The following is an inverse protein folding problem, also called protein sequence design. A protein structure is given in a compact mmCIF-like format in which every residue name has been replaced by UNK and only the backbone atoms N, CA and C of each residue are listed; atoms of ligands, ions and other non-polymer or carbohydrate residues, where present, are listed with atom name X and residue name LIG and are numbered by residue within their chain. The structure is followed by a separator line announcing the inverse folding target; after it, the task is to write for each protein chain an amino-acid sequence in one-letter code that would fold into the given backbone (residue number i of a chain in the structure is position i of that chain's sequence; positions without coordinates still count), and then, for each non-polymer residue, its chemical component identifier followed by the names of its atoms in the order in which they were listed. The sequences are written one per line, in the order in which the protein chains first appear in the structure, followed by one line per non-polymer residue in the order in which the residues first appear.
data_IF_978830421253
#
_entry.id   IF_978830421253
#
_cell.length_a   1.000
_cell.length_b   1.000
_cell.length_c   1.000
_cell.angle_alpha   90.00
_cell.angle_beta   90.00
_cell.angle_gamma   90.00
#
_symmetry.space_group_name_H-M   'P 1'
#
loop_
_entity.id
_entity.type
_entity.pdbx_description
1 polymer ?
#
# COMPACT_ATOMS: atom_id res chain seq x y z
N UNK A 1 37.22 -3.57 11.42
CA UNK A 1 36.03 -2.68 11.82
C UNK A 1 34.61 -2.23 11.96
N UNK A 2 33.68 -3.25 12.59
CA UNK A 2 32.26 -3.92 11.91
C UNK A 2 31.38 -2.65 12.76
N UNK A 3 30.78 -2.39 11.44
CA UNK A 3 29.66 -1.60 11.87
C UNK A 3 28.57 -2.71 12.12
N UNK A 4 28.12 -2.62 13.11
CA UNK A 4 26.47 -3.51 13.36
C UNK A 4 25.67 -2.44 12.98
N UNK A 5 25.45 -2.93 11.88
CA UNK A 5 23.59 -2.40 11.28
C UNK A 5 22.87 -2.41 12.53
N UNK A 6 22.14 -1.45 13.08
CA UNK A 6 21.50 -1.44 13.90
C UNK A 6 19.52 -2.40 13.05
N UNK A 7 19.50 -3.47 13.52
CA UNK A 7 18.62 -4.20 13.45
C UNK A 7 17.80 -3.82 13.47
N UNK A 8 16.56 -2.96 13.00
CA UNK A 8 15.38 -2.55 13.33
C UNK A 8 14.59 -3.79 13.37
N UNK A 9 14.25 -4.41 14.43
CA UNK A 9 13.31 -5.27 14.40
C UNK A 9 11.64 -4.84 13.88
N UNK A 10 11.18 -5.55 13.03
CA UNK A 10 10.34 -5.57 11.99
C UNK A 10 8.58 -5.47 13.03
N UNK A 11 8.60 -4.85 13.65
CA UNK A 11 7.15 -4.20 14.48
C UNK A 11 6.12 -4.64 13.61
N UNK A 12 5.02 -5.80 14.31
CA UNK A 12 3.88 -6.16 13.00
C UNK A 12 3.28 -5.10 13.20
N UNK A 13 3.21 -4.02 14.00
CA UNK A 13 2.51 -3.06 13.70
C UNK A 13 2.65 -1.86 13.03
N UNK A 14 4.03 -1.99 11.99
CA UNK A 14 4.27 -1.47 11.01
C UNK A 14 2.84 -0.50 10.06
N UNK A 15 2.20 -1.86 10.09
CA UNK A 15 0.91 -1.72 9.12
C UNK A 15 0.01 -1.46 9.44
N UNK A 16 -0.36 -1.72 10.84
CA UNK A 16 -1.53 -1.12 11.49
C UNK A 16 -1.13 0.35 12.49
N UNK A 17 -0.14 0.86 12.06
CA UNK A 17 0.13 2.37 12.85
C UNK A 17 1.07 3.27 11.54
N UNK A 18 0.98 4.22 12.25
CA UNK A 18 2.39 5.24 11.25
C UNK A 18 1.11 5.84 9.61
N UNK A 19 1.98 5.95 8.82
CA UNK A 19 1.85 6.88 7.58
C UNK A 19 1.09 6.05 6.84
N UNK A 20 1.32 4.91 6.81
CA UNK A 20 0.74 3.81 5.90
C UNK A 20 -0.95 3.19 6.45
N UNK A 21 -1.18 3.47 7.42
CA UNK A 21 -2.74 3.36 7.96
C UNK A 21 -3.24 4.33 7.24
N UNK A 22 -3.07 5.70 7.89
CA UNK A 22 -3.23 6.89 7.12
C UNK A 22 -3.65 7.34 5.91
N UNK A 23 -2.47 6.54 4.97
CA UNK A 23 -2.63 6.79 3.79
C UNK A 23 -3.45 5.63 3.28
N UNK A 24 -3.92 4.40 3.82
CA UNK A 24 -4.53 3.16 3.44
C UNK A 24 -6.27 4.27 4.01
N UNK A 25 -6.56 4.44 4.79
CA UNK A 25 -7.74 5.32 5.50
C UNK A 25 -8.04 6.27 4.64
N UNK A 26 -7.36 7.13 4.03
CA UNK A 26 -7.52 8.26 3.03
C UNK A 26 -8.07 7.82 1.65
N UNK A 27 -7.64 6.83 1.27
CA UNK A 27 -8.10 5.69 -0.21
C UNK A 27 -8.86 4.92 -0.01
N UNK A 28 -9.15 4.43 1.85
CA UNK A 28 -10.05 3.74 1.67
C UNK A 28 -11.73 4.50 1.66
N UNK A 29 -11.36 5.63 2.37
CA UNK A 29 -12.74 6.31 3.02
C UNK A 29 -13.09 7.78 1.82
N UNK A 30 -11.81 7.50 0.55
CA UNK A 30 -11.88 8.84 -0.35
C UNK A 30 -11.72 10.38 0.25
N UNK A 31 -11.06 10.52 1.31
CA UNK A 31 -10.74 11.48 2.17
C UNK A 31 -9.61 12.15 1.01
N UNK A 32 -9.36 13.22 1.27
CA UNK A 32 -8.42 14.29 0.87
C UNK A 32 -7.12 14.85 2.06
N UNK A 33 -5.95 14.53 2.22
CA UNK A 33 -5.19 14.85 3.30
C UNK A 33 -4.31 15.16 2.86
N UNK A 34 -3.36 16.25 4.06
CA UNK A 34 -1.57 16.38 3.59
C UNK A 34 -1.24 15.85 4.73
N UNK A 35 -0.10 15.71 4.92
CA UNK A 35 0.90 15.34 5.80
C UNK A 35 2.21 16.14 5.61
N UNK A 36 2.60 17.08 6.70
CA UNK A 36 3.23 18.26 6.93
C UNK A 36 4.40 17.24 7.57
N UNK A 37 5.51 17.12 7.37
CA UNK A 37 6.56 17.11 7.51
C UNK A 37 7.28 18.22 8.58
N UNK A 38 7.83 18.16 9.78
CA UNK A 38 8.17 18.93 10.58
C UNK A 38 9.89 18.58 10.44
N UNK A 39 10.63 19.99 10.39
CA UNK A 39 11.91 20.06 9.73
C UNK A 39 12.68 20.45 11.39
N UNK A 40 13.77 20.27 11.81
CA UNK A 40 14.89 20.79 12.92
C UNK A 40 15.22 21.93 12.71
N UNK A 41 15.35 22.66 11.48
CA UNK A 41 15.97 23.38 10.77
C UNK A 41 15.22 24.91 10.80
N UNK A 42 13.71 24.87 10.62
CA UNK A 42 13.46 26.06 10.49
C UNK A 42 11.60 25.55 10.83
N UNK A 43 11.84 26.18 11.61
CA UNK A 43 9.77 25.90 11.95
C UNK A 43 8.59 26.18 11.10
N UNK A 44 9.10 26.68 10.19
CA UNK A 44 7.96 26.76 8.62
C UNK A 44 8.38 25.99 7.95
N UNK A 45 8.75 24.77 7.46
CA UNK A 45 9.16 24.34 6.36
C UNK A 45 7.77 24.14 5.54
N UNK A 46 7.35 24.46 4.40
CA UNK A 46 6.41 24.52 4.15
C UNK A 46 6.01 23.31 2.83
N UNK A 47 7.24 22.94 2.22
CA UNK A 47 7.84 22.09 1.27
C UNK A 47 8.02 20.75 1.59
N UNK A 48 8.00 20.33 2.44
CA UNK A 48 8.12 18.40 3.08
C UNK A 48 6.73 18.47 3.34
N UNK A 49 6.14 17.56 2.42
CA UNK A 49 4.76 17.40 2.49
C UNK A 49 4.41 16.30 1.91
N UNK A 50 3.84 15.14 2.32
CA UNK A 50 2.68 14.31 1.48
C UNK A 50 1.10 14.24 1.31
N UNK A 51 0.99 14.83 0.29
CA UNK A 51 -0.46 14.71 -0.22
C UNK A 51 -1.05 13.62 -0.77
N UNK A 52 -2.57 13.12 0.01
CA UNK A 52 -3.00 12.11 -0.10
C UNK A 52 -4.46 12.50 -0.86
N UNK A 53 -4.57 12.07 -2.15
CA UNK A 53 -6.29 12.45 -2.39
C UNK A 53 -6.85 11.08 -2.64
N UNK A 54 -7.45 11.01 -1.62
CA UNK A 54 -8.14 9.73 -1.76
C UNK A 54 -9.43 9.50 -2.92
N UNK A 55 -9.96 10.65 -2.89
CA UNK A 55 -10.93 10.99 -3.66
C UNK A 55 -10.83 10.41 -5.18
N UNK A 56 -9.50 10.84 -5.54
CA UNK A 56 -8.97 10.55 -7.47
C UNK A 56 -8.25 9.15 -7.09
N UNK A 57 -7.51 8.75 -5.94
CA UNK A 57 -6.46 7.62 -6.16
C UNK A 57 -5.12 8.08 -5.98
N UNK A 58 -4.44 9.24 -5.69
CA UNK A 58 -3.44 10.00 -6.34
C UNK A 58 -3.01 10.45 -4.98
N UNK A 59 -1.51 10.49 -4.93
CA UNK A 59 -0.47 11.21 -4.41
C UNK A 59 0.66 11.89 -4.81
N UNK A 60 0.94 12.78 -4.08
CA UNK A 60 1.68 13.90 -4.41
C UNK A 60 3.09 14.26 -3.23
N UNK A 61 3.89 14.15 -3.58
CA UNK A 61 5.16 13.81 -2.41
C UNK A 61 6.23 15.42 -3.22
N UNK A 62 6.85 16.26 -2.07
CA UNK A 62 7.53 17.27 -2.45
C UNK A 62 8.63 17.15 -1.23
N UNK A 63 10.09 17.26 -1.63
CA UNK A 63 10.98 17.64 -0.80
C UNK A 63 10.80 15.86 0.26
N UNK A 64 10.68 15.18 0.27
CA UNK A 64 10.43 13.95 0.98
C UNK A 64 11.48 12.47 0.22
N UNK A 65 11.20 11.76 0.71
CA UNK A 65 11.77 10.40 -0.04
C UNK A 65 10.85 8.78 1.13
N UNK A 66 10.70 7.91 0.27
CA UNK A 66 9.82 6.90 1.12
C UNK A 66 10.96 6.58 2.51
N UNK A 67 11.84 6.51 2.44
CA UNK A 67 12.87 6.48 3.89
C UNK A 67 12.70 7.23 4.96
N UNK A 68 12.27 8.54 4.72
CA UNK A 68 11.56 9.51 5.52
C UNK A 68 10.65 8.88 6.03
N UNK A 69 9.22 8.25 5.21
CA UNK A 69 7.92 8.38 5.59
C UNK A 69 7.95 6.97 6.27
N UNK A 70 8.80 6.05 5.39
CA UNK A 70 8.22 4.88 6.53
C UNK A 70 9.02 4.68 7.82
N UNK A 71 10.16 5.54 7.69
CA UNK A 71 10.85 5.61 9.80
C UNK A 71 10.09 6.64 10.22
N UNK A 72 8.94 7.61 10.12
CA UNK A 72 8.67 9.17 10.84
C UNK A 72 7.80 8.55 11.66
N UNK A 73 7.78 9.25 12.69
CA UNK A 73 7.09 8.57 14.24
C UNK A 73 5.95 9.88 14.36
N UNK A 74 5.01 9.66 14.80
CA UNK A 74 3.85 10.40 15.07
C UNK A 74 4.27 11.71 15.07
N UNK A 75 5.32 12.32 15.92
CA UNK A 75 5.83 13.31 16.18
C UNK A 75 6.55 14.58 15.47
N UNK A 76 6.99 13.62 14.25
CA UNK A 76 7.36 14.02 12.88
C UNK A 76 6.74 14.84 11.53
N UNK A 77 5.21 14.67 11.61
CA UNK A 77 4.39 14.91 10.91
C UNK A 77 3.30 15.45 11.37
N UNK A 78 2.13 16.19 11.12
CA UNK A 78 0.85 16.42 11.05
C UNK A 78 0.17 16.24 9.91
N UNK A 79 -1.14 15.75 10.24
CA UNK A 79 -2.12 15.28 8.97
C UNK A 79 -2.83 16.28 9.55
N UNK A 80 -3.64 16.62 7.99
CA UNK A 80 -4.21 17.84 7.77
C UNK A 80 -5.46 17.22 6.76
N UNK A 81 -7.26 17.50 7.22
CA UNK A 81 -8.09 17.35 5.84
C UNK A 81 -7.62 18.46 5.22
N UNK A 82 -7.93 17.89 3.45
CA UNK A 82 -8.18 19.12 2.70
C UNK A 82 -10.05 18.85 2.13
N UNK A 83 -10.21 20.17 1.59
CA UNK A 83 -11.34 20.36 1.06
C UNK A 83 -11.27 19.56 -0.66
N UNK A 84 -12.34 18.91 -1.34
CA UNK A 84 -11.88 18.73 -2.48
C UNK A 84 -11.68 20.03 -3.64
N UNK A 85 -11.03 19.19 -4.28
CA UNK A 85 -10.37 20.49 -5.19
C UNK A 85 -9.51 21.32 -4.70
N UNK A 86 -8.58 21.53 -3.72
CA UNK A 86 -7.76 22.56 -3.26
C UNK A 86 -6.17 22.15 -3.61
N UNK A 87 -6.08 21.31 -4.89
CA UNK A 87 -4.60 21.42 -4.98
C UNK A 87 -4.81 21.28 -6.69
N UNK A 88 -4.83 22.96 -7.09
CA UNK A 88 -4.73 23.38 -8.59
C UNK A 88 -3.24 23.20 -9.00
N UNK A 89 -3.18 22.14 -10.17
CA UNK A 89 -2.26 21.78 -11.00
C UNK A 89 -1.57 20.45 -10.23
N UNK A 90 -2.02 19.73 -9.32
CA UNK A 90 -2.37 18.48 -8.82
C UNK A 90 -2.16 17.08 -9.99
N UNK A 91 -3.01 17.45 -10.81
CA UNK A 91 -2.98 16.57 -11.82
C UNK A 91 -1.70 16.28 -12.79
N UNK A 92 -0.77 17.41 -12.55
CA UNK A 92 0.44 16.95 -14.14
C UNK A 92 1.18 16.32 -12.53
N UNK A 93 1.32 16.86 -11.11
CA UNK A 93 2.60 16.49 -10.72
C UNK A 93 2.63 14.91 -9.22
N UNK A 94 1.08 14.87 -9.71
CA UNK A 94 0.51 13.56 -8.90
C UNK A 94 0.46 12.34 -9.57
N UNK A 95 1.05 11.29 -8.52
CA UNK A 95 1.21 9.66 -9.03
C UNK A 95 -0.19 8.94 -8.65
N UNK A 96 0.08 7.86 -8.82
CA UNK A 96 -1.33 7.11 -9.01
C UNK A 96 -1.35 6.25 -7.30
N UNK A 97 -2.24 5.82 -6.45
CA UNK A 97 -1.89 4.97 -5.34
C UNK A 97 -1.34 4.19 -5.48
N UNK A 98 -1.53 2.94 -6.59
CA UNK A 98 -0.68 1.39 -6.46
C UNK A 98 1.03 2.26 -6.16
N UNK A 99 1.43 2.99 -7.03
CA UNK A 99 2.49 3.31 -7.08
C UNK A 99 3.39 3.99 -5.49
N UNK A 100 2.34 4.59 -4.92
CA UNK A 100 2.94 5.15 -3.40
C UNK A 100 2.65 3.67 -2.50
N UNK A 101 2.12 2.98 -3.01
CA UNK A 101 1.95 1.65 -1.79
C UNK A 101 3.05 0.46 -2.04
N UNK A 102 3.65 0.61 -3.38
CA UNK A 102 4.56 -0.39 -4.24
C UNK A 102 6.23 0.39 -3.27
N UNK A 103 5.90 1.72 -3.45
CA UNK A 103 7.61 2.01 -2.96
C UNK A 103 7.33 1.78 -1.67
N UNK A 104 6.60 2.13 -0.97
CA UNK A 104 6.07 2.55 0.62
C UNK A 104 6.54 0.75 1.23
N UNK A 105 5.74 -0.29 0.25
CA UNK A 105 6.15 -1.58 0.66
C UNK A 105 7.76 -2.65 0.56
N UNK A 106 7.72 -1.36 -0.47
CA UNK A 106 9.73 -1.77 -0.96
C UNK A 106 10.25 -1.66 -0.02
N UNK A 107 10.08 0.01 0.38
CA UNK A 107 11.53 0.89 1.30
C UNK A 107 10.70 -0.47 2.42
N UNK A 108 9.89 -0.68 3.20
CA UNK A 108 9.30 -1.22 4.63
C UNK A 108 9.97 -2.44 4.37
N UNK A 109 9.97 -3.21 2.74
CA UNK A 109 10.30 -4.58 3.59
C UNK A 109 11.99 -4.81 3.78
N UNK A 110 12.46 -4.16 2.93
CA UNK A 110 13.85 -4.15 2.77
C UNK A 110 14.44 -5.31 2.63
N UNK A 111 13.90 -6.34 1.94
CA UNK A 111 13.82 -7.81 1.67
C UNK A 111 13.31 -8.91 2.64
N UNK A 112 12.96 -7.97 3.79
CA UNK A 112 12.31 -9.08 4.85
C UNK A 112 10.84 -9.44 4.11
N UNK A 113 9.82 -10.87 3.94
CA UNK A 113 8.58 -10.39 4.07
C UNK A 113 7.46 -9.96 4.88
N UNK A 114 6.86 -9.43 4.48
CA UNK A 114 6.15 -8.02 5.04
C UNK A 114 4.86 -9.04 5.94
N UNK A 115 4.44 -9.08 7.60
CA UNK A 115 3.57 -9.86 8.44
C UNK A 115 2.18 -10.50 7.40
N UNK A 116 1.82 -9.58 6.71
CA UNK A 116 0.66 -10.04 6.19
C UNK A 116 0.64 -10.96 4.93
N UNK A 117 2.36 -11.19 4.25
CA UNK A 117 2.62 -11.97 3.55
C UNK A 117 3.57 -12.99 3.87
N UNK A 118 3.43 -14.76 3.00
CA UNK A 118 3.98 -15.46 3.49
C UNK A 118 4.80 -16.06 2.15
N UNK A 119 5.34 -17.39 2.53
CA UNK A 119 6.17 -17.61 1.23
C UNK A 119 5.76 -19.08 0.83
N UNK A 120 5.17 -19.59 1.34
CA UNK A 120 3.93 -20.51 0.85
C UNK A 120 2.96 -20.04 -0.11
N UNK A 121 2.59 -18.83 -0.07
CA UNK A 121 1.54 -18.50 -1.04
C UNK A 121 1.55 -18.14 -2.51
N UNK A 122 0.53 -18.85 -2.78
CA UNK A 122 0.43 -19.15 -4.27
C UNK A 122 -0.38 -17.88 -4.68
N UNK A 123 0.43 -16.80 -5.63
CA UNK A 123 0.53 -15.40 -5.98
C UNK A 123 0.40 -15.65 -7.65
N UNK A 124 -0.83 -15.22 -8.30
CA UNK A 124 -0.57 -14.36 -9.50
C UNK A 124 -0.24 -12.69 -9.65
N UNK A 125 0.20 -12.65 -10.49
CA UNK A 125 0.16 -11.01 -10.55
C UNK A 125 -0.94 -10.42 -11.80
N UNK A 126 -1.98 -9.51 -11.53
CA UNK A 126 -2.74 -9.25 -12.24
C UNK A 126 -2.50 -8.21 -13.52
N UNK A 127 -1.87 -7.79 -13.65
CA UNK A 127 -1.02 -7.25 -14.27
C UNK A 127 0.69 -6.28 -13.79
N UNK A 128 1.48 -5.66 -15.11
CA UNK A 128 2.70 -5.72 -15.36
C UNK A 128 2.75 -4.48 -14.18
N UNK A 129 3.78 -4.06 -13.26
CA UNK A 129 3.90 -3.21 -12.12
C UNK A 129 4.47 -2.08 -13.48
N UNK A 130 4.46 -0.48 -13.75
CA UNK A 130 5.09 -0.11 -14.39
C UNK A 130 6.46 0.35 -13.84
N UNK A 131 7.50 -0.41 -14.57
CA UNK A 131 9.11 -0.25 -13.97
C UNK A 131 9.51 0.92 -14.30
N UNK A 132 9.35 1.24 -15.34
CA UNK A 132 9.56 2.95 -15.80
C UNK A 132 9.87 4.11 -14.40
N UNK A 133 8.75 3.74 -13.50
CA UNK A 133 8.80 4.47 -12.00
C UNK A 133 8.51 3.79 -10.38
N UNK A 134 9.40 2.70 -11.02
CA UNK A 134 8.86 1.79 -9.37
C UNK A 134 10.37 1.44 -9.15
N UNK A 135 10.51 1.57 -7.78
CA UNK A 135 12.06 0.86 -7.66
C UNK A 135 11.95 -1.02 -8.16
N UNK A 136 12.98 -1.50 -8.85
CA UNK A 136 13.22 -2.35 -8.90
C UNK A 136 14.57 -3.33 -8.64
N UNK A 137 14.71 -4.65 -8.55
CA UNK A 137 15.99 -5.31 -8.52
C UNK A 137 16.22 -5.89 -9.63
N UNK A 138 17.38 -6.59 -9.48
CA UNK A 138 17.91 -7.08 -10.97
C UNK A 138 16.71 -8.13 -11.76
N UNK A 139 16.33 -9.02 -11.11
CA UNK A 139 15.21 -9.75 -11.01
C UNK A 139 14.03 -9.57 -11.59
N UNK A 140 13.56 -8.43 -10.76
CA UNK A 140 12.13 -7.58 -11.62
C UNK A 140 11.36 -7.87 -11.95
N UNK A 141 11.67 -7.63 -13.48
CA UNK A 141 11.19 -8.77 -14.97
C UNK A 141 10.96 -9.85 -15.02
N UNK A 142 11.72 -10.73 -14.44
CA UNK A 142 12.13 -12.77 -14.50
C UNK A 142 10.76 -13.23 -13.46
N UNK A 143 10.69 -12.37 -12.16
CA UNK A 143 9.78 -12.61 -11.54
C UNK A 143 8.18 -11.88 -12.08
N UNK A 144 8.30 -10.81 -12.21
CA UNK A 144 6.66 -10.48 -13.06
C UNK A 144 6.33 -11.15 -14.32
N UNK A 145 7.47 -11.51 -15.16
CA UNK A 145 7.01 -12.32 -16.30
C UNK A 145 6.59 -13.76 -15.45
N UNK A 146 7.20 -14.75 -14.99
CA UNK A 146 6.42 -16.01 -14.14
C UNK A 146 5.05 -15.76 -13.65
N UNK A 147 5.12 -14.94 -12.72
CA UNK A 147 4.20 -14.44 -11.82
C UNK A 147 2.77 -14.21 -12.54
N UNK A 148 2.71 -13.73 -13.70
CA UNK A 148 1.96 -12.96 -14.81
C UNK A 148 1.56 -14.45 -15.37
N UNK A 149 2.49 -15.30 -16.10
CA UNK A 149 2.04 -16.45 -16.58
C UNK A 149 1.63 -17.30 -16.03
N UNK A 150 1.69 -17.79 -14.26
CA UNK A 150 1.37 -18.49 -14.10
C UNK A 150 1.35 -18.16 -12.12
N UNK A 151 0.08 -18.71 -11.41
CA UNK A 151 -0.26 -18.79 -10.20
C UNK A 151 1.43 -19.62 -9.55
N UNK A 152 1.85 -19.29 -8.66
CA UNK A 152 3.18 -19.65 -8.55
C UNK A 152 3.39 -19.48 -7.24
N UNK A 153 3.69 -20.41 -6.03
CA UNK A 153 4.07 -19.84 -4.56
C UNK A 153 5.41 -19.05 -4.99
N UNK A 154 5.42 -18.26 -3.07
CA UNK A 154 7.11 -17.67 -3.54
C UNK A 154 7.82 -18.32 -3.36
N UNK A 155 8.12 -19.32 -2.66
CA UNK A 155 9.12 -20.54 -2.48
C UNK A 155 9.69 -21.14 -3.33
N UNK A 156 8.25 -21.57 -4.49
CA UNK A 156 8.68 -22.28 -6.00
C UNK A 156 9.69 -21.31 -6.71
N UNK A 157 8.63 -19.81 -6.78
CA UNK A 157 9.52 -19.17 -7.72
C UNK A 157 10.79 -18.52 -7.78
N UNK A 158 11.22 -18.39 -6.25
CA UNK A 158 12.56 -18.49 -5.74
C UNK A 158 13.37 -19.22 -6.23
N UNK A 159 13.30 -20.54 -6.32
CA UNK A 159 13.56 -21.81 -6.48
C UNK A 159 13.73 -21.74 -8.26
N UNK A 160 12.62 -21.73 -8.76
CA UNK A 160 12.78 -21.34 -10.54
C UNK A 160 13.77 -20.31 -11.25
N UNK A 161 13.66 -19.02 -10.36
CA UNK A 161 14.65 -18.34 -11.00
C UNK A 161 16.14 -18.09 -10.21
N UNK A 162 16.26 -18.69 -9.53
CA UNK A 162 17.21 -18.84 -8.98
C UNK A 162 17.69 -17.81 -8.24
N UNK A 163 16.58 -16.91 -7.57
CA UNK A 163 17.17 -15.44 -6.89
C UNK A 163 17.19 -15.34 -5.60
N UNK A 164 17.71 -14.60 -5.06
CA UNK A 164 17.87 -14.10 -3.70
C UNK A 164 16.38 -14.05 -3.36
N UNK A 165 16.50 -15.07 -1.28
CA UNK A 165 15.05 -14.47 -1.00
C UNK A 165 14.66 -13.27 -0.58
N UNK A 166 15.76 -12.36 -0.72
CA UNK A 166 15.85 -10.53 -0.04
C UNK A 166 14.89 -9.93 -1.75
N UNK A 167 15.38 -10.34 -2.61
CA UNK A 167 14.79 -9.78 -3.69
C UNK A 167 13.59 -10.17 -4.10
N UNK A 168 12.75 -11.65 -3.85
CA UNK A 168 11.60 -12.19 -4.67
C UNK A 168 10.90 -11.39 -3.30
N UNK A 169 11.19 -11.92 -1.64
CA UNK A 169 10.25 -11.36 -0.40
C UNK A 169 9.77 -9.59 -0.87
N UNK A 170 10.76 -8.67 -1.52
CA UNK A 170 10.73 -7.66 -1.67
C UNK A 170 10.22 -7.01 -2.71
N UNK A 171 9.81 -7.87 -3.78
CA UNK A 171 9.16 -7.89 -4.97
C UNK A 171 7.87 -8.26 -4.25
N UNK A 172 7.84 -9.37 -4.23
CA UNK A 172 5.95 -9.78 -3.17
C UNK A 172 5.37 -8.71 -2.23
N UNK A 173 6.08 -8.56 -1.43
CA UNK A 173 5.61 -7.52 -0.77
C UNK A 173 5.00 -6.39 -1.04
N UNK A 174 5.88 -5.65 -2.00
CA UNK A 174 5.62 -4.46 -2.67
C UNK A 174 4.21 -4.86 -4.01
N UNK A 175 4.29 -5.58 -4.25
CA UNK A 175 3.19 -6.31 -5.36
C UNK A 175 1.77 -6.10 -4.45
N UNK A 176 1.67 -6.85 -2.95
CA UNK A 176 0.91 -7.41 -2.53
C UNK A 176 0.46 -6.27 -1.61
N UNK A 177 0.69 -4.98 -1.03
CA UNK A 177 0.33 -4.22 -0.64
C UNK A 177 -0.17 -3.27 -2.00
N UNK A 178 0.72 -2.71 -3.31
CA UNK A 178 0.01 -1.94 -4.50
C UNK A 178 -1.10 -2.93 -4.99
N UNK A 179 -1.74 -3.90 -4.58
CA UNK A 179 -3.18 -4.95 -5.25
C UNK A 179 -2.96 -5.56 -6.24
N UNK A 180 -1.58 -5.28 -6.99
CA UNK A 180 -1.10 -6.45 -7.89
C UNK A 180 -1.07 -7.73 -8.35
N UNK A 181 -1.58 -8.33 -6.82
CA UNK A 181 -1.29 -9.42 -7.11
C UNK A 181 -2.86 -10.10 -6.60
N UNK A 182 -2.96 -11.52 -6.96
CA UNK A 182 -4.06 -12.64 -6.88
C UNK A 182 -3.70 -13.48 -5.67
N UNK A 183 -3.85 -13.55 -4.65
CA UNK A 183 -3.78 -15.35 -3.69
C UNK A 183 -4.84 -16.01 -4.27
N UNK A 184 -4.09 -17.41 -4.39
CA UNK A 184 -4.88 -18.10 -4.55
C UNK A 184 -5.00 -19.54 -3.58
N UNK A 185 -4.47 -19.57 -2.53
CA UNK A 185 -4.28 -20.50 -1.67
C UNK A 185 -4.83 -20.48 0.30
N UNK A 186 -5.04 -19.22 0.24
CA UNK A 186 -5.80 -18.45 1.24
C UNK A 186 -6.88 -17.53 0.58
N UNK A 187 -7.92 -17.57 1.60
CA UNK A 187 -8.51 -15.87 1.73
C UNK A 187 -8.01 -15.10 2.21
N UNK A 188 -7.88 -13.57 1.59
CA UNK A 188 -7.43 -12.27 2.06
C UNK A 188 -7.67 -12.37 3.69
N UNK A 189 -6.42 -11.79 4.48
CA UNK A 189 -7.23 -12.16 6.04
C UNK A 189 -7.96 -10.36 5.95
N UNK A 190 -8.55 -9.94 5.17
CA UNK A 190 -9.13 -8.85 5.73
C UNK A 190 -10.49 -9.29 5.98
N UNK A 191 -11.08 -9.36 6.71
CA UNK A 191 -12.65 -9.50 7.05
C UNK A 191 -13.04 -8.41 6.90
N UNK A 192 -13.82 -8.68 5.46
CA UNK A 192 -14.33 -7.15 5.10
C UNK A 192 -15.82 -7.25 5.94
N UNK A 193 -15.50 -5.87 6.83
CA UNK A 193 -16.60 -5.34 7.64
C UNK A 193 -17.35 -4.74 6.79
N UNK A 194 -18.73 -5.74 6.15
CA UNK A 194 -19.54 -4.88 5.52
C UNK A 194 -20.36 -3.92 6.56
N UNK A 195 -20.14 -2.77 6.69
CA UNK A 195 -20.63 -1.71 8.02
C UNK A 195 -22.30 -1.70 6.92
N UNK A 196 -23.13 -2.46 7.57
CA UNK A 196 -24.55 -2.13 7.67
C UNK A 196 -24.62 -0.70 7.73
N UNK A 197 -24.75 -0.35 6.27
CA UNK A 197 -25.26 1.20 5.84
C UNK A 197 -26.73 1.37 6.94
N UNK A 198 -26.74 2.68 7.31
CA UNK A 198 -28.12 2.86 7.87
C UNK A 198 -29.22 2.91 7.95
N UNK A 199 -29.12 2.94 6.13
CA UNK A 199 -30.46 2.91 5.51
C UNK A 199 -30.83 1.20 4.72
N UNK A 200 -29.88 0.68 5.20
CA UNK A 200 -29.83 -0.63 4.90
C UNK A 200 -32.01 -1.20 5.42
N UNK A 201 -32.02 -0.41 6.66
CA UNK A 201 -33.77 -0.70 7.44
C UNK A 201 -34.78 -0.36 5.91
N UNK A 202 -34.55 0.60 5.41
CA UNK A 202 -35.35 0.74 3.99
C UNK A 202 -35.74 0.03 3.14
N UNK A 203 -34.76 -0.31 2.65
CA UNK A 203 -34.36 -1.27 1.61
C UNK A 203 -35.18 -2.88 2.35
N UNK A 204 -34.55 -3.02 3.37
CA UNK A 204 -35.65 -4.30 3.80
C UNK A 204 -37.22 -4.02 4.01
N UNK A 205 -37.31 -2.42 4.76
CA UNK A 205 -39.37 -2.46 4.80
C UNK A 205 -39.47 -2.60 3.25
N UNK A 206 -39.02 -2.52 2.15
CA UNK A 206 -39.40 -2.45 1.01
C UNK A 206 -39.24 -3.91 0.46
N UNK A 207 -37.88 -4.45 0.80
CA UNK A 207 -37.96 -5.94 -0.07
C UNK A 207 -39.18 -6.59 0.74
N UNK A 208 -39.46 -6.78 2.36
CA UNK A 208 -40.75 -7.57 2.52
C UNK A 208 -42.01 -7.21 2.55
N UNK A 209 -41.98 -5.59 1.46
CA UNK A 209 -43.18 -5.50 1.31
C UNK A 209 -43.78 -6.36 -0.49
N UNK A 210 -42.72 -6.37 -1.28
CA UNK A 210 -43.11 -7.54 -1.81
C UNK A 210 -43.22 -8.99 -2.07
N UNK A 211 -42.57 -9.14 -0.46
CA UNK A 211 -42.74 -11.07 0.06
C UNK A 211 -44.14 -10.86 -0.12
N UNK A 212 -45.42 -11.14 -1.23
CA UNK A 212 -46.37 -11.44 -1.34
C UNK A 212 -46.35 -13.07 -0.70
N UNK A 213 -46.89 -13.94 0.25
CA UNK A 213 -46.90 -15.13 0.36
C UNK A 213 -47.86 -15.93 -0.53
N UNK A 214 -47.52 -16.66 -1.81
CA UNK A 214 -48.01 -17.87 -2.49
C UNK A 214 -48.90 -18.30 -1.85
N UNK A 215 -50.56 -17.76 -2.58
CA UNK A 215 -51.45 -19.01 -1.83
C UNK A 215 -51.31 -19.81 -2.98
#
# INVERSE_FOLDING_TARGET
MGMAQQVSDFHPDILEEGIFRIARKAFDYHKDIQILFSSDEYLCSSDRYLVISGSTGRFILSNLNFDQIVNANANDYRVRGLKAGLIPGARQVSRPADEFFWRYAFQLSAGRLLPSCRSNDVVQLRHWPNFTRLPITPNSYRIAALLTARPTSIDTAQRLLQVSHAEINQFYSAAWLAGYTRLFNRPLDTPVQFKTHEHIGVIRMLLNRFRRPSR
#
